data_IF_491337721270
#
_entry.id   IF_491337721270
#
_cell.length_a   1.000
_cell.length_b   1.000
_cell.length_c   1.000
_cell.angle_alpha   90.00
_cell.angle_beta   90.00
_cell.angle_gamma   90.00
#
_symmetry.space_group_name_H-M   'P 1'
#
loop_
_entity.id
_entity.type
_entity.pdbx_description
1 polymer ?
#
# COMPACT_ATOMS: atom_id res chain seq x y z
N UNK A 1 9.37 5.81 -22.48
CA UNK A 1 8.40 5.72 -21.72
C UNK A 1 7.57 6.37 -20.91
N UNK A 2 6.31 5.86 -20.75
CA UNK A 2 5.43 6.64 -19.37
C UNK A 2 5.82 6.14 -18.68
N UNK A 3 6.74 6.62 -17.61
CA UNK A 3 6.67 6.28 -16.34
C UNK A 3 5.37 6.55 -15.38
N UNK A 4 5.24 5.19 -14.17
CA UNK A 4 4.66 5.24 -13.64
C UNK A 4 3.48 5.94 -12.67
N UNK A 5 3.32 7.24 -12.97
CA UNK A 5 2.63 8.49 -12.31
C UNK A 5 1.16 8.56 -11.64
N UNK A 6 1.60 8.78 -10.61
CA UNK A 6 0.56 8.75 -9.16
C UNK A 6 -0.44 9.50 -9.71
N UNK A 7 -1.59 8.68 -9.56
CA UNK A 7 -2.89 9.07 -10.33
C UNK A 7 -3.40 10.35 -9.67
N UNK A 8 -3.70 11.69 -10.51
CA UNK A 8 -4.67 12.50 -9.00
C UNK A 8 -5.51 12.32 -8.09
N UNK A 9 -6.23 11.52 -8.41
CA UNK A 9 -7.17 10.90 -7.70
C UNK A 9 -6.51 9.99 -6.12
N UNK A 10 -5.16 9.09 -6.51
CA UNK A 10 -4.19 8.46 -5.69
C UNK A 10 -3.75 9.83 -4.34
N UNK A 11 -3.48 10.78 -5.34
CA UNK A 11 -2.72 12.13 -4.26
C UNK A 11 -3.47 12.43 -3.46
N UNK A 12 -5.51 12.70 -4.08
CA UNK A 12 -6.52 13.21 -3.30
C UNK A 12 -6.76 12.18 -2.40
N UNK A 13 -6.89 10.88 -2.33
CA UNK A 13 -7.48 10.26 -1.46
C UNK A 13 -6.23 10.01 -0.51
N UNK A 14 -4.91 9.56 -0.57
CA UNK A 14 -3.57 9.72 0.44
C UNK A 14 -3.98 11.37 1.68
N UNK A 15 -4.23 12.44 1.18
CA UNK A 15 -4.78 13.22 1.70
C UNK A 15 -5.82 13.71 2.59
N UNK A 16 -6.99 13.11 1.60
CA UNK A 16 -8.01 12.72 2.46
C UNK A 16 -7.96 11.69 3.96
N UNK A 17 -7.59 10.73 3.67
CA UNK A 17 -7.26 9.59 4.68
C UNK A 17 -6.72 10.54 5.70
N UNK A 18 -4.95 10.95 5.43
CA UNK A 18 -4.60 12.00 6.58
C UNK A 18 -4.95 12.54 7.07
N UNK A 19 -6.01 13.90 6.75
CA UNK A 19 -7.09 14.88 7.21
C UNK A 19 -8.12 14.09 8.12
N UNK A 20 -9.13 12.93 7.54
CA UNK A 20 -9.58 12.38 8.39
C UNK A 20 -8.99 11.43 9.42
N UNK A 21 -7.63 10.41 9.46
CA UNK A 21 -7.64 9.90 10.56
C UNK A 21 -6.78 10.87 11.76
N UNK A 22 -6.82 12.43 11.17
CA UNK A 22 -6.50 13.51 12.15
C UNK A 22 -7.28 13.82 12.78
N UNK A 23 -8.64 13.54 12.14
CA UNK A 23 -10.28 14.04 12.98
C UNK A 23 -10.17 13.42 14.91
N UNK A 24 -9.45 11.60 14.49
CA UNK A 24 -9.72 11.67 16.04
C UNK A 24 -8.94 11.08 16.73
N UNK A 25 -7.81 12.18 16.53
CA UNK A 25 -6.68 12.22 17.45
C UNK A 25 -6.90 13.43 18.67
N UNK A 26 -6.65 12.58 19.78
CA UNK A 26 -7.55 13.20 21.52
C UNK A 26 -6.54 14.49 21.85
N UNK A 27 -5.68 14.86 20.94
CA UNK A 27 -4.61 16.34 21.15
C UNK A 27 -5.48 17.62 20.77
N UNK A 28 -6.09 17.33 19.75
CA UNK A 28 -6.52 18.28 18.75
C UNK A 28 -7.74 19.29 19.22
N UNK A 29 -7.31 20.20 19.60
CA UNK A 29 -8.32 21.39 19.81
C UNK A 29 -9.51 21.28 18.42
N UNK A 30 -10.81 21.62 18.92
CA UNK A 30 -11.80 22.01 17.89
C UNK A 30 -12.13 23.01 17.27
N UNK A 31 -11.49 24.40 17.75
CA UNK A 31 -11.13 25.76 17.51
C UNK A 31 -10.09 26.02 16.42
N UNK A 32 -9.52 25.42 16.03
CA UNK A 32 -8.23 25.71 15.17
C UNK A 32 -8.02 24.55 13.93
N UNK A 33 -9.03 23.45 14.52
CA UNK A 33 -9.00 22.39 12.93
C UNK A 33 -8.81 22.17 11.81
N UNK A 34 -9.98 23.02 11.21
CA UNK A 34 -9.81 23.64 9.75
C UNK A 34 -8.50 23.90 9.51
N UNK A 35 -8.20 25.09 10.31
CA UNK A 35 -6.89 25.79 9.53
C UNK A 35 -5.60 24.73 9.95
N UNK A 36 -5.57 23.61 10.85
CA UNK A 36 -4.46 22.79 11.06
C UNK A 36 -4.60 21.73 9.78
N UNK A 37 -6.24 21.28 9.18
CA UNK A 37 -6.44 20.58 8.36
C UNK A 37 -5.82 20.96 7.13
N UNK A 38 -6.07 22.42 6.64
CA UNK A 38 -5.77 23.46 5.46
C UNK A 38 -3.84 23.52 5.76
N UNK A 39 -3.30 24.09 6.62
CA UNK A 39 -1.91 24.84 6.90
C UNK A 39 -1.12 22.79 6.75
N UNK A 40 -1.75 21.96 7.73
CA UNK A 40 -0.73 20.76 7.79
C UNK A 40 -0.70 20.11 7.02
N UNK A 41 -2.09 19.46 6.60
CA UNK A 41 -2.31 18.56 5.53
C UNK A 41 -2.56 18.70 4.15
N UNK A 42 -3.10 19.46 3.84
CA UNK A 42 -4.05 19.89 2.23
C UNK A 42 -2.80 21.36 1.60
N UNK A 43 -2.27 22.08 2.61
CA UNK A 43 -1.38 23.09 1.42
C UNK A 43 0.11 22.68 1.89
N UNK A 44 0.82 22.28 3.20
CA UNK A 44 2.06 21.78 3.22
C UNK A 44 2.79 20.56 2.43
N UNK A 45 2.02 20.14 2.06
CA UNK A 45 2.50 19.10 1.28
C UNK A 45 2.99 19.00 -0.43
N UNK A 46 4.77 18.90 -0.05
CA UNK A 46 5.31 19.32 -1.26
C UNK A 46 5.32 18.23 -2.68
N UNK A 47 5.17 16.91 -2.38
CA UNK A 47 4.56 16.00 -3.64
C UNK A 47 3.18 16.34 -4.18
N UNK A 48 2.12 17.21 -3.99
CA UNK A 48 1.27 17.86 -4.75
C UNK A 48 1.49 17.86 -6.07
N UNK A 49 0.75 17.73 -7.33
CA UNK A 49 0.82 18.84 -8.20
C UNK A 49 -0.54 19.46 -8.12
N UNK A 50 0.39 21.34 -8.39
CA UNK A 50 -0.25 22.20 -8.06
C UNK A 50 -2.01 22.69 -8.68
N UNK A 51 -2.29 21.78 -9.59
CA UNK A 51 -3.47 21.48 -9.99
C UNK A 51 -4.43 20.65 -8.96
N UNK A 52 -3.90 20.29 -8.08
CA UNK A 52 -4.33 19.17 -7.09
C UNK A 52 -4.56 19.83 -6.01
N UNK A 53 -3.09 20.41 -5.66
CA UNK A 53 -3.65 21.78 -4.86
C UNK A 53 -4.83 22.87 -5.04
N UNK A 54 -5.17 23.45 -6.20
CA UNK A 54 -6.16 24.39 -6.67
C UNK A 54 -7.27 23.89 -6.63
N UNK A 55 -7.21 22.83 -6.86
CA UNK A 55 -8.50 22.56 -7.29
C UNK A 55 -9.23 21.72 -5.63
N UNK A 56 -8.14 21.17 -4.50
CA UNK A 56 -8.58 20.97 -3.17
C UNK A 56 -9.05 22.30 -2.68
N UNK A 57 -8.21 23.10 -3.01
CA UNK A 57 -8.11 24.91 -2.19
C UNK A 57 -9.94 25.67 -2.00
N UNK A 58 -10.61 25.33 -3.69
CA UNK A 58 -11.65 25.67 -4.00
C UNK A 58 -12.70 24.93 -3.28
N UNK A 59 -12.43 23.61 -3.45
CA UNK A 59 -13.44 22.43 -2.65
C UNK A 59 -13.40 23.15 -1.17
N UNK A 60 -12.07 22.83 -0.88
CA UNK A 60 -12.21 22.87 0.79
C UNK A 60 -12.64 24.36 1.31
N UNK A 61 -12.36 25.78 0.77
CA UNK A 61 -13.27 26.57 0.97
C UNK A 61 -14.78 26.45 0.95
N UNK A 62 -14.99 25.88 -0.32
CA UNK A 62 -16.91 25.80 -0.25
C UNK A 62 -16.86 24.63 0.59
N UNK A 63 -17.22 23.49 1.00
CA UNK A 63 -17.07 22.93 2.10
C UNK A 63 -17.10 23.07 3.61
N UNK A 64 -15.77 24.06 3.93
CA UNK A 64 -15.29 23.76 5.71
C UNK A 64 -15.33 25.52 5.94
N UNK A 65 -15.43 26.65 4.86
CA UNK A 65 -15.56 27.86 5.33
C UNK A 65 -16.68 28.85 4.97
N UNK A 66 -17.78 28.16 4.71
CA UNK A 66 -19.01 28.71 4.42
C UNK A 66 -20.12 29.03 5.19
N UNK A 67 -20.09 28.09 6.11
CA UNK A 67 -21.37 27.89 7.65
C UNK A 67 -20.33 28.21 8.78
N UNK A 68 -21.10 28.98 9.77
CA UNK A 68 -21.01 29.40 11.12
C UNK A 68 -21.09 28.09 11.63
N UNK A 69 -20.38 27.81 12.96
CA UNK A 69 -21.13 26.58 13.72
C UNK A 69 -20.90 26.45 15.11
N UNK A 70 -21.35 26.18 16.28
CA UNK A 70 -20.92 25.50 17.55
C UNK A 70 -19.57 24.83 17.36
N UNK A 71 -18.45 24.25 18.33
CA UNK A 71 -17.29 24.13 17.78
C UNK A 71 -18.11 22.61 18.02
N UNK A 72 -18.15 21.82 18.46
CA UNK A 72 -19.03 20.42 18.58
C UNK A 72 -19.43 19.83 17.17
N UNK A 73 -20.66 21.01 16.93
CA UNK A 73 -21.00 19.89 15.38
C UNK A 73 -20.16 20.54 14.33
N UNK A 74 -18.90 20.94 14.41
CA UNK A 74 -17.80 21.86 13.27
C UNK A 74 -17.45 20.21 13.35
N UNK A 75 -16.79 19.91 14.64
CA UNK A 75 -16.21 18.40 14.11
C UNK A 75 -16.84 17.42 13.52
N UNK A 76 -17.85 16.81 13.82
CA UNK A 76 -18.68 15.57 13.68
C UNK A 76 -18.76 16.52 11.99
N UNK A 77 -19.50 17.40 11.60
CA UNK A 77 -19.80 17.57 10.50
C UNK A 77 -18.39 17.78 9.27
N UNK A 78 -17.22 17.95 9.86
CA UNK A 78 -16.00 17.73 9.13
C UNK A 78 -15.59 16.61 9.12
N UNK A 79 -15.59 15.45 10.02
CA UNK A 79 -15.83 14.22 9.96
C UNK A 79 -16.66 13.67 9.01
N UNK A 80 -17.46 14.02 8.65
CA UNK A 80 -18.84 13.46 8.02
C UNK A 80 -18.05 13.76 6.43
N UNK A 81 -18.26 15.26 6.28
CA UNK A 81 -17.42 15.84 5.05
C UNK A 81 -16.23 15.06 4.19
N UNK A 82 -15.39 14.50 5.18
CA UNK A 82 -14.22 14.20 4.62
C UNK A 82 -14.18 12.91 4.10
N UNK A 83 -15.25 12.00 5.47
CA UNK A 83 -15.67 10.76 5.07
C UNK A 83 -16.00 10.83 3.14
N UNK A 84 -17.18 11.39 3.21
CA UNK A 84 -17.88 11.58 2.00
C UNK A 84 -17.07 11.99 0.53
N UNK A 85 -16.04 12.51 1.33
CA UNK A 85 -14.70 12.84 0.39
C UNK A 85 -13.81 11.45 -0.36
N UNK A 86 -13.60 10.54 0.97
CA UNK A 86 -13.05 9.78 0.83
C UNK A 86 -13.75 8.43 0.24
N UNK A 87 -14.47 8.28 0.85
CA UNK A 87 -15.98 7.41 -0.08
C UNK A 87 -15.85 7.71 -1.68
N UNK A 88 -16.00 9.12 -2.18
CA UNK A 88 -16.26 9.58 -3.37
C UNK A 88 -15.01 9.40 -4.01
N UNK A 89 -13.70 9.42 -3.82
CA UNK A 89 -12.33 9.35 -4.34
C UNK A 89 -12.23 7.76 -4.02
N UNK A 90 -12.62 6.94 -3.12
CA UNK A 90 -12.47 5.54 -3.28
C UNK A 90 -13.46 4.72 -4.37
N UNK A 91 -14.31 5.25 -4.71
CA UNK A 91 -15.36 4.75 -5.44
C UNK A 91 -14.70 4.83 -7.20
N UNK A 92 -14.11 5.97 -7.07
CA UNK A 92 -13.19 6.31 -8.78
C UNK A 92 -12.12 5.72 -8.77
N UNK A 93 -11.49 5.24 -7.37
CA UNK A 93 -9.87 4.46 -7.71
C UNK A 93 -10.67 3.05 -7.36
N UNK A 94 -11.51 2.23 -7.03
CA UNK A 94 -12.19 1.34 -7.32
C UNK A 94 -12.43 0.55 -8.89
N UNK A 95 -12.66 1.88 -9.37
CA UNK A 95 -13.49 1.69 -10.71
C UNK A 95 -12.03 0.93 -11.85
N UNK A 96 -11.09 1.59 -11.47
CA UNK A 96 -9.61 1.51 -12.00
C UNK A 96 -9.25 0.76 -12.05
N UNK A 97 -9.31 -0.96 -11.13
CA UNK A 97 -9.28 -1.88 -11.02
C UNK A 97 -9.32 -3.09 -12.11
N UNK A 98 -8.85 -3.13 -12.92
CA UNK A 98 -8.52 -3.72 -14.39
C UNK A 98 -7.35 -4.29 -14.43
N UNK A 99 -7.37 -5.28 -15.43
CA UNK A 99 -6.24 -6.10 -15.69
C UNK A 99 -5.65 -5.15 -17.28
N UNK A 100 -4.60 -3.71 -16.89
CA UNK A 100 -3.95 -3.45 -17.57
C UNK A 100 -2.91 -4.30 -18.72
N UNK A 101 -2.60 -3.84 -19.74
CA UNK A 101 -1.90 -4.87 -20.94
C UNK A 101 -0.43 -4.54 -20.60
N UNK A 102 0.52 -5.52 -19.85
CA UNK A 102 1.76 -5.16 -19.51
C UNK A 102 2.95 -4.45 -20.68
N UNK A 103 2.39 -4.77 -22.22
CA UNK A 103 3.15 -4.37 -23.25
C UNK A 103 3.10 -2.69 -22.97
N UNK A 104 1.62 -2.13 -23.01
CA UNK A 104 1.23 -0.94 -23.03
C UNK A 104 2.40 -0.38 -22.38
N UNK A 105 2.39 -0.76 -21.29
CA UNK A 105 3.42 0.00 -19.87
C UNK A 105 4.57 -0.28 -20.17
N UNK A 106 5.22 -1.56 -20.26
CA UNK A 106 6.52 -1.84 -20.57
C UNK A 106 6.89 -3.15 -21.38
N UNK A 107 7.10 -2.64 -23.09
CA UNK A 107 7.11 -3.56 -23.85
C UNK A 107 8.67 -4.45 -23.56
N UNK A 108 9.63 -3.82 -22.52
CA UNK A 108 11.20 -5.01 -22.03
C UNK A 108 10.27 -5.93 -21.15
N UNK A 109 9.30 -5.72 -20.09
CA UNK A 109 9.17 -6.86 -19.13
C UNK A 109 8.13 -7.44 -20.18
N UNK A 110 7.14 -7.51 -20.70
CA UNK A 110 6.58 -8.06 -21.63
C UNK A 110 7.09 -8.96 -22.63
N UNK A 111 8.34 -8.59 -23.05
CA UNK A 111 9.19 -9.29 -24.44
C UNK A 111 10.41 -9.94 -23.83
N UNK A 112 10.07 -9.71 -22.25
CA UNK A 112 11.20 -10.84 -21.30
C UNK A 112 11.32 -12.33 -21.88
N UNK A 113 12.26 -12.76 -21.96
CA UNK A 113 12.30 -14.24 -21.77
C UNK A 113 13.50 -15.03 -21.23
N UNK A 114 13.70 -15.84 -20.83
CA UNK A 114 14.06 -16.60 -19.74
C UNK A 114 15.60 -17.15 -20.23
N UNK A 115 16.11 -17.18 -21.59
CA UNK A 115 17.31 -16.88 -21.76
C UNK A 115 18.36 -16.02 -20.90
N UNK A 116 17.43 -14.82 -20.63
CA UNK A 116 18.76 -14.18 -19.77
C UNK A 116 19.06 -14.50 -18.29
N UNK A 117 18.32 -16.09 -17.78
CA UNK A 117 18.59 -16.38 -16.89
C UNK A 117 19.19 -15.50 -15.80
N UNK A 118 17.78 -15.08 -15.71
CA UNK A 118 17.55 -14.02 -14.53
C UNK A 118 17.20 -14.66 -13.09
N UNK A 119 17.47 -14.99 -11.86
CA UNK A 119 16.63 -15.18 -10.87
C UNK A 119 15.88 -14.37 -9.94
N UNK A 120 14.81 -15.03 -10.01
CA UNK A 120 13.98 -14.51 -8.57
C UNK A 120 14.92 -13.99 -7.57
N UNK A 121 14.29 -12.21 -7.20
CA UNK A 121 14.34 -11.34 -6.54
C UNK A 121 14.12 -11.87 -5.14
N UNK A 122 14.91 -11.91 -3.60
CA UNK A 122 14.40 -12.18 -2.53
C UNK A 122 14.45 -13.89 -2.39
N UNK A 123 14.79 -14.80 -3.35
CA UNK A 123 14.78 -16.13 -3.21
C UNK A 123 15.63 -16.54 -1.95
N UNK A 124 17.00 -16.06 -1.81
CA UNK A 124 18.08 -16.16 -0.55
C UNK A 124 17.85 -15.41 0.71
N UNK A 125 16.99 -14.56 0.73
CA UNK A 125 16.74 -13.97 2.25
C UNK A 125 16.65 -15.06 3.41
N UNK A 126 15.98 -15.96 3.19
CA UNK A 126 15.91 -17.06 4.37
C UNK A 126 17.34 -18.37 4.45
N UNK A 127 18.17 -18.09 3.52
CA UNK A 127 19.02 -19.09 3.46
C UNK A 127 20.29 -18.55 4.14
N UNK A 128 21.35 -19.22 4.74
CA UNK A 128 22.29 -18.94 5.76
C UNK A 128 23.43 -19.35 4.55
N UNK A 129 23.11 -20.41 3.33
CA UNK A 129 24.31 -20.49 2.24
C UNK A 129 23.40 -20.26 0.93
N UNK A 130 24.63 -19.97 0.43
CA UNK A 130 24.05 -19.97 -1.09
C UNK A 130 23.95 -21.19 -1.86
N UNK A 131 22.41 -21.71 -2.30
CA UNK A 131 21.86 -22.28 -2.75
C UNK A 131 22.39 -23.14 -4.24
N UNK A 132 22.65 -24.98 -4.13
CA UNK A 132 23.65 -25.59 -5.62
C UNK A 132 22.49 -24.64 -6.19
N UNK A 133 23.10 -24.57 -7.83
CA UNK A 133 22.99 -23.80 -9.11
C UNK A 133 21.35 -24.26 -9.72
N UNK A 134 21.01 -25.92 -9.26
CA UNK A 134 20.09 -26.26 -9.47
C UNK A 134 18.60 -25.94 -8.85
N UNK A 135 19.05 -25.28 -7.70
CA UNK A 135 18.17 -24.73 -6.79
C UNK A 135 17.23 -24.03 -6.99
N UNK A 136 18.34 -23.00 -7.92
CA UNK A 136 18.17 -21.24 -8.67
C UNK A 136 16.74 -21.32 -9.24
N UNK A 137 15.79 -20.74 -8.67
CA UNK A 137 14.32 -20.02 -9.20
C UNK A 137 14.30 -19.22 -10.25
N UNK A 138 14.62 -19.23 -11.04
CA UNK A 138 14.76 -18.38 -13.09
C UNK A 138 13.26 -17.66 -12.91
N UNK A 139 13.08 -16.09 -13.36
CA UNK A 139 12.20 -15.85 -14.05
C UNK A 139 12.21 -16.81 -15.62
N UNK A 140 10.81 -16.79 -15.89
CA UNK A 140 11.03 -17.22 -17.20
C UNK A 140 10.01 -16.39 -17.64
N UNK A 141 9.16 -15.61 -17.20
CA UNK A 141 8.31 -14.52 -18.02
C UNK A 141 7.38 -14.06 -17.15
N UNK A 142 6.92 -12.43 -17.37
CA UNK A 142 5.83 -11.90 -16.36
C UNK A 142 4.57 -12.05 -17.22
N UNK A 143 3.80 -12.27 -16.84
CA UNK A 143 2.39 -12.41 -17.45
C UNK A 143 2.00 -11.09 -18.01
N UNK A 144 1.16 -11.24 -19.21
CA UNK A 144 0.78 -10.39 -19.81
C UNK A 144 0.16 -9.83 -19.50
N UNK A 145 -0.91 -9.32 -18.47
CA UNK A 145 -2.02 -8.58 -17.96
C UNK A 145 -1.67 -8.79 -16.35
N UNK A 146 -1.57 -7.11 -15.84
CA UNK A 146 -0.87 -6.95 -14.71
C UNK A 146 -2.17 -5.87 -14.25
N UNK A 147 -2.18 -6.00 -12.80
CA UNK A 147 -3.40 -5.45 -12.31
C UNK A 147 -3.15 -3.80 -11.47
N UNK A 148 -3.19 -2.94 -12.82
CA UNK A 148 -2.88 -1.43 -11.89
C UNK A 148 -4.32 -1.07 -10.91
N UNK A 149 -3.51 -1.24 -9.61
CA UNK A 149 -5.04 -0.72 -8.55
C UNK A 149 -4.61 0.50 -7.81
N UNK A 150 -5.60 1.25 -7.35
CA UNK A 150 -5.65 2.05 -6.47
C UNK A 150 -4.67 2.01 -5.00
N UNK A 151 -3.69 2.74 -4.65
CA UNK A 151 -3.02 2.59 -3.43
C UNK A 151 -2.31 1.62 -3.33
N UNK A 152 -0.93 1.54 -4.04
CA UNK A 152 -0.07 0.49 -3.95
C UNK A 152 -0.24 -1.14 -4.38
N UNK A 153 -1.80 -0.80 -4.84
CA UNK A 153 -2.48 -2.43 -4.97
C UNK A 153 -1.91 -3.04 -6.34
N UNK A 154 -1.09 -1.96 -7.10
CA UNK A 154 -0.19 -2.80 -7.96
C UNK A 154 0.27 -4.21 -8.19
N UNK A 155 -0.26 -4.84 -8.65
CA UNK A 155 -0.11 -6.40 -8.80
C UNK A 155 0.72 -6.50 -10.48
N UNK A 156 2.26 -7.03 -10.18
CA UNK A 156 3.07 -7.74 -11.21
C UNK A 156 3.18 -9.22 -11.01
N UNK A 157 2.73 -10.43 -12.16
CA UNK A 157 2.46 -11.27 -11.60
C UNK A 157 3.71 -12.22 -12.75
N UNK A 158 4.70 -12.92 -12.03
CA UNK A 158 5.71 -13.71 -12.53
C UNK A 158 5.68 -15.17 -12.59
N UNK A 159 5.95 -15.57 -13.53
CA UNK A 159 6.16 -16.93 -13.77
C UNK A 159 7.61 -17.58 -13.77
N UNK A 160 7.62 -18.69 -13.14
CA UNK A 160 9.32 -18.97 -12.87
C UNK A 160 9.72 -20.39 -13.75
N UNK A 161 10.65 -20.79 -13.76
CA UNK A 161 11.30 -22.20 -14.43
C UNK A 161 10.60 -23.27 -13.51
N UNK A 162 10.25 -23.36 -12.07
CA UNK A 162 9.62 -24.32 -11.44
C UNK A 162 7.84 -24.30 -11.97
N UNK A 163 7.43 -23.64 -12.90
CA UNK A 163 6.22 -23.55 -13.04
C UNK A 163 5.12 -22.51 -12.18
N UNK A 164 5.59 -22.09 -10.63
CA UNK A 164 5.33 -21.41 -10.40
C UNK A 164 4.76 -19.89 -10.70
N UNK A 165 3.85 -19.94 -10.47
CA UNK A 165 2.90 -18.34 -10.53
C UNK A 165 3.18 -17.34 -9.08
N UNK A 166 3.83 -16.16 -9.37
CA UNK A 166 3.88 -15.87 -8.11
C UNK A 166 3.20 -14.03 -8.13
N UNK A 167 2.60 -13.74 -7.34
CA UNK A 167 2.09 -12.14 -7.59
C UNK A 167 2.85 -11.74 -6.48
N UNK A 168 3.24 -10.54 -6.81
CA UNK A 168 3.80 -9.36 -6.47
C UNK A 168 3.52 -7.64 -6.22
N UNK A 169 3.19 -7.25 -5.01
CA UNK A 169 2.75 -6.09 -4.94
C UNK A 169 3.67 -5.04 -5.42
N UNK A 170 3.36 -4.09 -5.77
CA UNK A 170 4.44 -3.09 -6.11
C UNK A 170 4.00 -1.99 -4.80
N UNK A 171 4.86 -1.23 -4.31
CA UNK A 171 5.11 -0.12 -3.35
C UNK A 171 5.59 1.02 -3.56
N UNK A 172 5.19 1.91 -4.51
CA UNK A 172 5.95 3.13 -4.90
C UNK A 172 5.91 4.08 -3.72
N UNK A 173 7.23 4.43 -3.57
CA UNK A 173 8.19 5.52 -2.45
C UNK A 173 7.38 6.65 -3.25
N UNK A 174 6.82 7.40 -2.44
CA UNK A 174 6.20 8.48 -2.20
C UNK A 174 7.46 9.21 -1.74
N UNK A 175 7.96 10.45 -2.46
CA UNK A 175 9.22 10.73 -1.57
C UNK A 175 9.15 11.03 -0.28
N UNK A 176 9.97 10.78 0.80
CA UNK A 176 9.88 10.57 1.89
C UNK A 176 9.48 9.00 2.77
N UNK A 177 9.13 8.84 1.97
CA UNK A 177 9.25 6.89 2.90
C UNK A 177 10.28 6.01 2.95
N UNK A 178 11.51 6.51 2.46
CA UNK A 178 12.74 5.49 2.52
C UNK A 178 12.98 5.27 3.52
N UNK A 179 13.03 6.28 4.95
CA UNK A 179 13.09 5.78 6.29
C UNK A 179 12.46 4.21 6.62
N UNK A 180 11.04 4.46 5.89
CA UNK A 180 10.26 3.36 6.45
C UNK A 180 10.60 1.68 5.62
N UNK A 181 11.11 2.36 4.03
CA UNK A 181 11.47 0.97 3.75
C UNK A 181 12.62 0.44 4.59
N UNK A 182 13.52 1.14 4.76
CA UNK A 182 14.75 1.06 5.72
C UNK A 182 14.24 0.00 7.22
N UNK A 183 13.57 0.77 7.52
CA UNK A 183 12.73 -0.38 9.17
C UNK A 183 11.95 -1.09 9.17
N UNK A 184 11.47 -1.48 8.25
CA UNK A 184 10.61 -2.55 7.43
C UNK A 184 11.85 -4.13 6.96
N UNK A 185 13.09 -3.48 6.47
CA UNK A 185 13.83 -4.56 6.18
C UNK A 185 14.73 -5.19 7.03
N UNK A 186 15.05 -4.39 8.53
CA UNK A 186 15.32 -4.67 9.60
C UNK A 186 14.12 -5.91 10.37
N UNK A 187 12.86 -5.22 10.59
CA UNK A 187 11.71 -5.69 10.99
C UNK A 187 12.08 -7.23 10.06
N UNK A 188 12.41 -7.26 8.90
CA UNK A 188 12.22 -8.56 8.18
C UNK A 188 13.84 -9.66 8.41
N UNK A 189 15.03 -9.14 8.59
CA UNK A 189 16.21 -9.53 9.02
C UNK A 189 16.08 -10.17 10.31
N UNK A 190 15.28 -9.11 11.20
CA UNK A 190 15.13 -9.80 12.74
C UNK A 190 14.14 -11.12 12.94
N UNK A 191 13.00 -10.98 11.79
CA UNK A 191 12.36 -11.89 11.67
C UNK A 191 13.20 -13.23 11.35
N UNK A 192 13.65 -13.21 10.47
CA UNK A 192 14.44 -14.25 9.65
C UNK A 192 15.64 -14.89 10.83
N UNK A 193 16.27 -14.13 11.83
CA UNK A 193 17.12 -14.33 12.87
C UNK A 193 16.16 -15.19 13.96
N UNK A 194 15.15 -14.95 14.18
CA UNK A 194 14.02 -15.12 14.89
C UNK A 194 13.54 -16.82 14.74
N UNK A 195 13.66 -16.80 13.27
CA UNK A 195 13.53 -17.80 12.40
C UNK A 195 14.37 -19.26 13.22
N UNK A 196 15.48 -18.40 12.83
CA UNK A 196 16.79 -19.55 13.55
C UNK A 196 17.34 -19.60 14.38
N UNK A 197 17.12 -19.17 15.54
CA UNK A 197 16.87 -19.82 16.91
C UNK A 197 15.38 -20.52 17.32
N UNK A 198 14.93 -20.39 16.31
CA UNK A 198 13.41 -21.13 16.99
C UNK A 198 13.44 -22.69 16.44
N UNK A 199 14.57 -22.27 15.28
CA UNK A 199 14.99 -23.77 14.70
C UNK A 199 15.85 -24.66 15.42
N UNK A 200 16.75 -23.68 15.70
CA UNK A 200 18.12 -24.69 16.20
C UNK A 200 18.24 -24.44 17.45
N UNK A 201 17.82 -23.74 18.12
CA UNK A 201 18.26 -23.63 19.59
C UNK A 201 17.09 -23.74 20.47
N UNK A 202 15.11 -24.09 19.91
CA UNK A 202 14.25 -24.64 20.43
C UNK A 202 13.72 -25.31 20.36
N UNK A 203 13.70 -26.90 20.75
CA UNK A 203 13.38 -28.00 19.74
C UNK A 203 11.88 -28.25 20.16
N UNK A 204 11.32 -27.73 20.80
CA UNK A 204 9.95 -27.88 21.12
C UNK A 204 9.14 -26.64 20.32
N UNK A 205 9.72 -25.99 19.52
CA UNK A 205 9.07 -25.06 18.75
C UNK A 205 9.95 -25.58 17.32
N UNK A 206 10.50 -25.94 17.08
CA UNK A 206 11.06 -26.60 15.87
C UNK A 206 9.86 -27.99 15.45
N UNK A 207 9.77 -28.83 16.47
CA UNK A 207 8.95 -29.92 16.53
C UNK A 207 7.54 -29.67 15.76
N UNK A 208 6.90 -28.69 16.64
CA UNK A 208 5.57 -27.43 16.33
C UNK A 208 5.45 -27.01 14.76
N UNK A 209 6.54 -27.20 13.83
CA UNK A 209 6.87 -26.18 12.78
C UNK A 209 6.89 -24.70 13.32
N UNK A 210 6.80 -23.95 14.56
CA UNK A 210 6.69 -22.67 14.56
C UNK A 210 7.99 -21.77 13.55
N UNK A 211 6.80 -21.07 13.14
CA UNK A 211 7.70 -20.14 12.54
C UNK A 211 7.09 -18.26 12.92
N UNK A 212 8.11 -17.53 12.36
CA UNK A 212 7.15 -16.21 12.03
C UNK A 212 7.03 -16.21 10.44
N UNK A 213 5.95 -15.81 9.94
CA UNK A 213 5.75 -15.36 8.75
C UNK A 213 6.56 -14.02 8.14
N UNK A 214 7.51 -14.78 7.04
CA UNK A 214 9.07 -13.39 6.09
C UNK A 214 7.83 -13.38 5.18
N UNK A 215 7.35 -12.33 4.36
CA UNK A 215 7.36 -12.15 3.09
C UNK A 215 8.83 -11.81 2.48
N UNK A 216 8.81 -12.11 0.80
CA UNK A 216 9.70 -11.66 0.20
C UNK A 216 9.42 -10.98 -0.17
N UNK A 217 10.69 -9.97 -0.18
CA UNK A 217 10.28 -8.47 -0.07
C UNK A 217 11.55 -8.26 -0.98
N UNK A 218 11.90 -7.77 -2.26
CA UNK A 218 12.68 -7.02 -3.18
C UNK A 218 12.76 -5.56 -3.38
N UNK A 219 13.90 -5.31 -2.92
CA UNK A 219 13.78 -3.53 -2.32
C UNK A 219 14.79 -2.93 -3.28
N UNK A 220 14.32 -2.00 -4.06
CA UNK A 220 14.80 -1.26 -5.38
C UNK A 220 14.77 0.53 -4.85
N UNK A 221 15.64 1.78 -5.31
CA UNK A 221 15.82 2.43 -4.27
C UNK A 221 14.07 3.26 -4.27
N UNK A 222 13.31 2.86 -5.15
CA UNK A 222 12.15 3.90 -5.33
C UNK A 222 10.61 3.19 -5.43
N UNK A 223 11.02 1.47 -5.80
CA UNK A 223 9.89 0.36 -5.64
C UNK A 223 10.38 -0.38 -4.59
N UNK A 224 9.79 -0.93 -4.04
CA UNK A 224 9.08 -2.54 -3.16
C UNK A 224 8.20 -3.59 -3.93
N UNK A 225 8.99 -4.78 -4.16
CA UNK A 225 8.10 -5.72 -4.32
C UNK A 225 8.14 -6.36 -2.99
N UNK A 226 6.69 -6.28 -3.15
CA UNK A 226 6.37 -7.54 -1.87
C UNK A 226 5.59 -8.83 -2.67
N UNK A 227 5.71 -10.07 -2.00
CA UNK A 227 5.27 -11.33 -2.70
C UNK A 227 3.70 -11.34 -1.55
N UNK A 228 3.16 -11.27 -2.88
CA UNK A 228 1.51 -11.21 -2.10
C UNK A 228 1.04 -12.60 -1.83
N UNK A 229 0.78 -13.14 -0.60
CA UNK A 229 0.24 -14.29 -0.42
C UNK A 229 -1.47 -13.61 -0.25
N UNK A 230 -2.24 -15.08 -0.77
CA UNK A 230 -3.87 -14.79 -0.76
C UNK A 230 -4.45 -14.37 0.56
N UNK A 231 -3.95 -13.67 1.59
CA UNK A 231 -4.05 -13.42 2.81
C UNK A 231 -5.22 -11.48 2.94
N UNK A 232 -6.03 -11.56 3.27
CA UNK A 232 -6.65 -10.48 3.27
C UNK A 232 -6.28 -10.28 4.80
N UNK A 233 -6.30 -8.99 5.14
CA UNK A 233 -6.26 -8.06 6.17
C UNK A 233 -7.61 -8.04 6.93
N UNK A 234 -6.93 -8.15 8.41
CA UNK A 234 -8.20 -8.31 9.60
C UNK A 234 -9.37 -6.75 9.53
N UNK A 235 -8.53 -5.56 9.16
CA UNK A 235 -9.49 -4.54 8.48
C UNK A 235 -10.19 -4.84 7.36
N UNK A 236 -9.44 -5.63 6.21
CA UNK A 236 -10.62 -5.77 5.35
C UNK A 236 -11.98 -6.72 4.85
N UNK A 237 -11.43 -8.09 6.08
CA UNK A 237 -12.12 -8.99 6.64
C UNK A 237 -13.14 -8.08 7.53
N UNK A 238 -12.95 -7.04 8.56
CA UNK A 238 -14.16 -6.35 9.34
C UNK A 238 -14.85 -5.31 8.35
N UNK A 239 -14.26 -4.80 7.50
CA UNK A 239 -14.91 -4.08 6.18
C UNK A 239 -15.68 -4.72 5.76
N UNK A 240 -15.92 -5.88 4.97
CA UNK A 240 -16.62 -6.73 4.28
C UNK A 240 -17.47 -7.31 4.94
N UNK A 241 -17.56 -7.92 6.24
CA UNK A 241 -18.41 -8.26 7.58
C UNK A 241 -19.47 -6.95 7.42
N UNK A 242 -19.01 -6.02 8.01
CA UNK A 242 -19.85 -4.46 8.24
C UNK A 242 -20.87 -4.19 6.77
N UNK A 243 -19.86 -4.43 5.88
CA UNK A 243 -20.89 -4.26 4.58
C UNK A 243 -22.07 -5.06 4.19
N UNK A 244 -21.79 -6.48 4.69
CA UNK A 244 -22.51 -7.22 4.29
C UNK A 244 -23.73 -7.42 5.56
N UNK A 245 -23.66 -6.84 6.72
CA UNK A 245 -24.86 -5.97 7.61
C UNK A 245 -25.20 -4.62 7.31
N UNK A 246 -24.87 -4.04 5.92
CA UNK A 246 -25.19 -2.80 5.85
C UNK A 246 -24.77 -1.96 7.31
N UNK A 247 -23.69 -2.01 8.28
CA UNK A 247 -23.56 -1.59 8.93
C UNK A 247 -22.40 -0.45 8.60
N UNK A 248 -21.87 0.63 9.33
CA UNK A 248 -20.72 1.52 8.45
C UNK A 248 -19.65 1.37 9.80
N UNK A 249 -18.67 0.71 9.19
CA UNK A 249 -17.38 0.46 10.14
C UNK A 249 -16.80 1.38 10.82
N UNK A 250 -16.75 2.72 10.49
CA UNK A 250 -16.17 3.87 11.16
C UNK A 250 -16.93 3.99 12.47
N UNK A 251 -18.57 3.66 12.39
CA UNK A 251 -19.44 3.52 13.60
C UNK A 251 -20.23 2.70 14.31
N UNK A 252 -19.53 1.33 13.56
CA UNK A 252 -19.73 -0.35 14.37
C UNK A 252 -19.04 -0.15 15.53
N UNK A 253 -19.40 0.41 17.20
CA UNK A 253 -18.46 -0.15 18.08
C UNK A 253 -18.86 -1.43 18.43
N UNK A 254 -17.54 -2.02 18.77
CA UNK A 254 -17.09 -3.42 19.47
C UNK A 254 -17.52 -3.02 20.99
#
# INVERSE_FOLDING_TARGET
EKGFSISIEEELYGIIEKGYNLSFKEDFKPERYIEKLWGGVFNDQPSLSEFVKSTLKVQFQKDFMDENPDEVNKLVRVQEKLKKWKDMVSRRLSLKFAPTSLVEISKKLANFNYRSGMELPGQFLELDTEPFPEKRILITRFEPNIFIGAFNKNRIIIRTNTGKRLMYSTLKNVKGHESLIKTDDRITQFKVFLNKIFTYMHPETMRRGIKIGVYKKIILPYVKLTEENNLSTLDEIYKIACAEYGIDPDTATC
#
